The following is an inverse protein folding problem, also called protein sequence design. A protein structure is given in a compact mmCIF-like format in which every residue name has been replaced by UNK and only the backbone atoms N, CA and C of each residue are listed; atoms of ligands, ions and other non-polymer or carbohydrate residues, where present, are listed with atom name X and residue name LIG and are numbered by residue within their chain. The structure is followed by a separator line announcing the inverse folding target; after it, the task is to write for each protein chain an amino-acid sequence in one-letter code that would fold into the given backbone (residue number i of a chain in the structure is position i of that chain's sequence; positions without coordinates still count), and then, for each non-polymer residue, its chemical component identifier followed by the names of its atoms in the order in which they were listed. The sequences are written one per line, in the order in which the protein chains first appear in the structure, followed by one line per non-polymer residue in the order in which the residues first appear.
data_IF_389049170037
#
_entry.id   IF_389049170037
#
_cell.length_a   1.000
_cell.length_b   1.000
_cell.length_c   1.000
_cell.angle_alpha   90.00
_cell.angle_beta   90.00
_cell.angle_gamma   90.00
#
_symmetry.space_group_name_H-M   'P 1'
#
loop_
_entity.id
_entity.type
_entity.pdbx_description
1 polymer ?
#
# COMPACT_ATOMS: atom_id res chain seq x y z
N UNK A 1 -4.80 5.28 -23.16
CA UNK A 1 -5.75 6.85 -22.00
C UNK A 1 -5.98 7.78 -23.25
N UNK A 2 -4.75 8.27 -24.23
CA UNK A 2 -5.19 9.55 -24.96
C UNK A 2 -6.09 9.60 -26.41
N UNK A 3 -6.09 8.37 -26.65
CA UNK A 3 -7.12 8.20 -27.34
C UNK A 3 -8.97 8.00 -27.42
N UNK A 4 -8.80 7.86 -25.80
CA UNK A 4 -10.30 7.91 -25.39
C UNK A 4 -10.73 8.97 -24.47
N UNK A 5 -10.06 9.98 -25.27
CA UNK A 5 -10.16 11.29 -24.05
C UNK A 5 -10.52 11.39 -22.61
N UNK A 6 -10.08 10.07 -22.08
CA UNK A 6 -10.65 9.66 -20.83
C UNK A 6 -10.19 10.64 -19.80
N UNK A 7 -11.52 11.42 -18.85
CA UNK A 7 -11.52 12.00 -17.67
C UNK A 7 -11.43 11.23 -16.76
N UNK A 8 -10.41 11.66 -15.46
CA UNK A 8 -10.18 10.97 -14.31
C UNK A 8 -11.55 11.18 -13.40
N UNK A 9 -11.93 9.84 -13.02
CA UNK A 9 -13.56 9.99 -12.39
C UNK A 9 -13.72 10.47 -11.28
N UNK A 10 -12.47 11.18 -10.67
CA UNK A 10 -12.90 12.37 -9.63
C UNK A 10 -13.16 13.59 -10.13
N UNK A 11 -12.60 14.03 -11.77
CA UNK A 11 -13.20 15.57 -12.04
C UNK A 11 -14.70 14.95 -12.82
N UNK A 12 -15.19 13.98 -12.89
CA UNK A 12 -16.67 14.26 -13.47
C UNK A 12 -17.52 14.48 -12.18
N UNK A 13 -18.71 15.02 -12.05
CA UNK A 13 -20.03 15.67 -11.83
C UNK A 13 -19.97 14.56 -10.75
N UNK A 14 -20.35 14.58 -9.52
CA UNK A 14 -21.16 13.82 -8.10
C UNK A 14 -20.11 12.45 -8.07
N UNK A 15 -19.53 12.01 -9.21
CA UNK A 15 -17.90 11.04 -8.47
C UNK A 15 -16.99 11.54 -7.93
N UNK A 16 -16.44 12.41 -8.09
CA UNK A 16 -15.57 12.88 -6.95
C UNK A 16 -16.51 13.27 -5.33
N UNK A 17 -17.43 13.64 -4.92
CA UNK A 17 -18.12 13.19 -3.85
C UNK A 17 -18.39 11.69 -3.32
N UNK A 18 -18.72 11.06 -4.21
CA UNK A 18 -18.90 9.52 -4.30
C UNK A 18 -17.64 9.19 -3.63
N UNK A 19 -16.81 8.97 -4.24
CA UNK A 19 -15.25 8.37 -4.44
C UNK A 19 -14.70 8.46 -2.64
N UNK A 20 -14.86 10.13 -2.59
CA UNK A 20 -14.71 10.53 -1.05
C UNK A 20 -15.16 10.05 0.01
N UNK A 21 -16.98 9.81 -0.30
CA UNK A 21 -17.69 9.19 0.77
C UNK A 21 -17.44 7.73 0.83
N UNK A 22 -17.05 7.11 -0.08
CA UNK A 22 -17.02 5.54 -0.11
C UNK A 22 -15.57 5.33 0.47
N UNK A 23 -14.37 5.63 0.19
CA UNK A 23 -12.88 6.11 0.36
C UNK A 23 -13.44 5.68 2.18
N UNK A 24 -13.78 6.30 2.42
CA UNK A 24 -14.00 6.74 4.14
C UNK A 24 -14.82 5.72 4.62
N UNK A 25 -15.79 5.22 3.91
CA UNK A 25 -16.33 3.63 4.34
C UNK A 25 -15.47 2.50 4.43
N UNK A 26 -14.58 2.32 3.29
CA UNK A 26 -13.92 1.43 2.95
C UNK A 26 -12.37 1.53 4.06
N UNK A 27 -11.91 2.58 4.43
CA UNK A 27 -11.52 3.03 5.74
C UNK A 27 -11.49 2.46 7.21
N UNK A 28 -12.81 2.62 7.38
CA UNK A 28 -13.36 1.76 8.39
C UNK A 28 -13.80 0.44 8.43
N UNK A 29 -14.15 0.23 7.08
CA UNK A 29 -14.53 -1.36 7.02
C UNK A 29 -13.55 -2.18 7.05
N UNK A 30 -12.46 -1.95 6.33
CA UNK A 30 -11.22 -2.48 6.05
C UNK A 30 -9.73 -1.87 7.17
N UNK A 31 -10.57 -1.22 8.10
CA UNK A 31 -9.16 -0.59 9.38
C UNK A 31 -7.35 -0.27 8.23
N UNK A 32 -8.07 0.26 6.56
CA UNK A 32 -7.04 1.30 6.03
C UNK A 32 -6.74 2.29 6.71
N UNK A 33 -5.18 2.45 7.18
CA UNK A 33 -4.66 3.70 8.18
C UNK A 33 -4.43 4.61 6.41
N UNK A 34 -5.68 5.84 6.06
CA UNK A 34 -5.51 6.35 4.88
C UNK A 34 -6.01 8.13 5.64
N UNK A 35 -5.52 9.23 5.26
CA UNK A 35 -5.22 10.16 5.67
C UNK A 35 -7.16 10.76 5.19
N UNK A 36 -7.83 11.51 6.26
CA UNK A 36 -8.84 12.07 5.18
C UNK A 36 -9.54 13.08 4.57
N UNK A 37 -8.39 14.13 3.94
CA UNK A 37 -7.97 14.74 2.57
C UNK A 37 -7.37 13.83 1.52
N UNK A 38 -7.58 13.95 -0.03
CA UNK A 38 -6.67 13.87 -0.65
C UNK A 38 -5.42 14.09 -0.64
N UNK A 39 -4.20 13.35 -1.03
CA UNK A 39 -2.85 14.12 -1.48
C UNK A 39 -3.39 15.75 -2.20
N UNK A 40 -2.31 16.85 -1.75
CA UNK A 40 -2.64 17.99 -2.59
C UNK A 40 -2.01 17.82 -4.11
N UNK A 41 -2.72 18.14 -5.13
CA UNK A 41 -2.57 17.88 -6.47
C UNK A 41 -2.80 16.56 -6.68
N UNK A 42 -4.02 15.91 -6.02
CA UNK A 42 -3.88 14.54 -6.31
C UNK A 42 -5.00 14.46 -7.45
N UNK A 43 -5.46 13.92 -8.51
CA UNK A 43 -4.19 12.94 -9.23
C UNK A 43 -3.26 13.23 -10.06
N UNK A 44 -3.64 14.21 -10.91
CA UNK A 44 -2.78 15.12 -11.73
C UNK A 44 -1.46 16.06 -11.40
N UNK A 45 -1.15 16.01 -10.31
CA UNK A 45 -0.31 16.94 -9.47
C UNK A 45 0.75 15.79 -9.07
N UNK A 46 0.57 14.55 -9.09
CA UNK A 46 1.26 13.66 -8.00
C UNK A 46 2.16 13.04 -9.29
N UNK A 47 2.81 13.07 -9.82
CA UNK A 47 3.47 12.06 -11.07
C UNK A 47 3.98 10.99 -10.65
N UNK A 48 3.78 9.54 -10.39
CA UNK A 48 4.06 8.79 -9.93
C UNK A 48 4.97 7.76 -11.20
N UNK A 49 5.03 8.39 -12.24
CA UNK A 49 6.06 7.82 -13.14
C UNK A 49 7.59 7.53 -12.91
N UNK A 50 8.60 8.12 -12.05
CA UNK A 50 9.34 7.61 -11.18
C UNK A 50 9.13 6.91 -10.21
N UNK A 51 7.76 7.13 -9.25
CA UNK A 51 8.11 5.43 -8.25
C UNK A 51 7.83 3.98 -9.16
N UNK A 52 7.02 4.37 -10.48
CA UNK A 52 6.96 3.06 -11.22
C UNK A 52 7.90 2.84 -11.74
N UNK A 53 8.82 3.12 -12.22
CA UNK A 53 9.82 3.02 -12.74
C UNK A 53 11.17 2.70 -11.72
N UNK A 54 11.38 3.28 -10.38
CA UNK A 54 11.83 2.69 -9.34
C UNK A 54 11.38 0.93 -9.05
N UNK A 55 10.24 0.71 -8.76
CA UNK A 55 9.65 -0.58 -8.04
C UNK A 55 10.10 -1.17 -9.74
N UNK A 56 9.89 -1.13 -11.32
CA UNK A 56 10.04 -1.85 -12.31
C UNK A 56 11.63 -2.14 -11.76
N UNK A 57 12.52 -1.38 -11.50
CA UNK A 57 14.48 -1.52 -11.60
C UNK A 57 14.32 -2.34 -10.09
N UNK A 58 13.64 -2.09 -9.22
CA UNK A 58 13.54 -2.83 -7.91
C UNK A 58 13.08 -4.77 -7.76
N UNK A 59 12.11 -4.59 -8.76
CA UNK A 59 11.46 -5.99 -9.44
C UNK A 59 12.21 -6.85 -10.38
N UNK A 60 13.08 -6.22 -11.08
CA UNK A 60 13.91 -6.15 -12.40
C UNK A 60 15.41 -7.08 -11.36
N UNK A 61 15.59 -6.30 -10.34
CA UNK A 61 16.70 -6.65 -9.58
C UNK A 61 16.92 -7.86 -7.70
N UNK A 62 15.60 -7.32 -7.27
CA UNK A 62 15.56 -7.67 -5.90
C UNK A 62 13.68 -7.92 -5.70
N UNK A 63 13.40 -8.67 -6.74
CA UNK A 63 11.89 -8.79 -6.15
C UNK A 63 11.01 -9.17 -4.90
N UNK A 64 11.76 -9.45 -3.97
CA UNK A 64 11.38 -9.59 -2.89
C UNK A 64 11.18 -8.50 -1.80
N UNK A 65 11.92 -7.44 -2.42
CA UNK A 65 11.56 -6.17 -0.98
C UNK A 65 10.27 -5.31 -2.36
N UNK A 66 9.94 -6.12 -3.12
CA UNK A 66 8.97 -5.37 -4.15
C UNK A 66 7.55 -4.71 -3.05
N UNK A 67 6.87 -5.83 -2.27
CA UNK A 67 6.05 -5.36 -1.94
C UNK A 67 5.99 -5.02 -0.59
N UNK A 68 7.46 -5.22 0.68
CA UNK A 68 7.67 -3.97 1.69
C UNK A 68 7.86 -2.24 1.15
N UNK A 69 8.47 -2.66 0.14
CA UNK A 69 8.62 -0.87 -0.63
C UNK A 69 7.26 -0.27 -1.01
N UNK A 70 6.39 -1.16 -1.96
CA UNK A 70 5.06 -1.02 -2.11
C UNK A 70 3.87 -0.61 -0.82
N UNK A 71 4.24 -1.14 0.35
CA UNK A 71 3.41 -0.70 1.38
C UNK A 71 3.80 0.62 2.00
N UNK A 72 5.28 1.24 2.10
CA UNK A 72 6.03 2.15 2.34
C UNK A 72 5.85 3.31 1.75
N UNK A 73 5.70 3.07 0.29
CA UNK A 73 5.16 4.33 -0.15
C UNK A 73 3.92 4.49 -0.33
N UNK A 74 2.46 3.22 -0.42
CA UNK A 74 1.60 3.58 0.02
C UNK A 74 0.95 4.29 1.34
N UNK A 75 2.03 3.81 2.41
CA UNK A 75 1.87 4.50 3.63
C UNK A 75 2.15 6.10 3.56
N UNK A 76 3.24 6.24 3.35
CA UNK A 76 3.72 7.68 2.94
C UNK A 76 2.89 8.42 2.02
N UNK A 77 2.35 8.00 0.71
CA UNK A 77 1.43 8.65 -0.03
C UNK A 77 -0.11 9.03 0.68
N UNK A 78 -0.53 7.75 1.19
CA UNK A 78 -2.00 7.86 1.99
C UNK A 78 -1.87 8.10 3.53
N UNK A 79 -0.67 7.91 3.96
CA UNK A 79 -0.93 8.28 5.73
C UNK A 79 0.53 8.77 6.32
N UNK A 80 1.01 10.11 5.65
CA UNK A 80 2.19 10.57 6.42
C UNK A 80 2.13 10.92 7.72
N UNK A 81 1.37 10.66 8.58
CA UNK A 81 1.69 10.40 10.22
C UNK A 81 1.76 9.30 10.77
N UNK A 82 2.00 8.45 9.78
CA UNK A 82 2.11 7.28 10.75
C UNK A 82 4.20 6.97 10.03
N UNK A 83 4.34 7.07 8.63
CA UNK A 83 5.84 6.97 8.22
C UNK A 83 6.34 7.84 8.89
N UNK A 84 6.50 9.07 9.99
CA UNK A 84 7.03 9.64 10.77
C UNK A 84 7.41 8.77 11.91
N UNK A 85 6.21 7.81 12.38
CA UNK A 85 6.59 7.18 13.67
C UNK A 85 7.18 5.40 13.02
N UNK A 86 8.33 5.82 13.20
CA UNK A 86 9.12 4.23 13.82
C UNK A 86 8.81 3.68 14.61
N UNK A 87 7.88 2.47 14.53
CA UNK A 87 7.15 1.80 15.27
C UNK A 87 9.04 0.85 15.35
N UNK A 88 9.52 1.27 16.00
CA UNK A 88 10.03 0.73 17.11
C UNK A 88 9.34 -1.05 17.88
N UNK A 89 9.33 -2.09 17.57
CA UNK A 89 8.46 -2.95 18.44
C UNK A 89 9.49 -3.04 19.48
N UNK A 90 9.31 -2.32 20.55
CA UNK A 90 9.89 -1.98 22.01
C UNK A 90 9.47 -3.12 22.69
N UNK A 91 10.11 -4.42 23.12
CA UNK A 91 9.87 -4.67 23.89
C UNK A 91 9.67 -4.69 25.19
N UNK A 92 8.37 -4.81 25.92
CA UNK A 92 8.17 -4.26 27.06
C UNK A 92 9.16 -4.79 28.16
N UNK A 93 10.49 -3.77 28.88
CA UNK A 93 10.80 -3.64 30.24
C UNK A 93 10.92 -2.67 31.24
N UNK A 94 9.87 -2.94 32.14
CA UNK A 94 9.85 -1.82 32.96
C UNK A 94 11.23 -0.86 33.45
N UNK A 95 11.30 0.23 33.67
CA UNK A 95 12.74 0.94 34.07
C UNK A 95 12.25 2.66 34.27
N UNK A 96 12.26 3.07 35.82
CA UNK A 96 12.23 3.83 36.15
C UNK A 96 12.58 5.50 35.88
N UNK A 97 11.91 6.42 35.55
CA UNK A 97 12.03 7.74 35.47
C UNK A 97 13.37 8.34 36.12
N UNK A 98 14.01 9.49 35.33
CA UNK A 98 14.39 10.58 35.74
C UNK A 98 14.39 11.63 34.99
N UNK A 99 13.26 12.88 35.50
CA UNK A 99 13.70 13.99 34.61
C UNK A 99 14.24 15.53 34.92
N UNK A 100 15.18 15.90 33.96
CA UNK A 100 15.51 17.08 34.05
C UNK A 100 15.43 18.14 32.94
N UNK A 101 14.57 19.04 33.78
CA UNK A 101 14.18 20.40 33.10
C UNK A 101 15.26 21.13 32.75
N UNK A 102 15.53 22.06 31.46
CA UNK A 102 16.07 23.05 31.09
C UNK A 102 15.16 24.20 30.36
N UNK A 103 15.24 25.12 30.96
CA UNK A 103 13.96 26.36 30.57
C UNK A 103 15.14 26.57 29.72
N UNK A 104 14.19 27.14 28.50
CA UNK A 104 14.94 28.47 27.42
C UNK A 104 13.55 29.02 26.75
N UNK A 105 13.05 30.18 27.43
CA UNK A 105 12.08 31.43 26.68
C UNK A 105 12.82 31.78 25.48
N UNK A 106 12.13 31.61 24.25
CA UNK A 106 11.77 32.48 23.35
C UNK A 106 10.57 32.46 22.67
N UNK A 107 9.73 33.45 22.92
CA UNK A 107 8.81 34.20 22.09
C UNK A 107 8.60 33.12 20.73
N UNK A 108 7.37 33.04 20.82
CA UNK A 108 5.79 33.15 20.10
C UNK A 108 6.56 33.53 18.41
N UNK A 109 6.17 32.43 17.10
CA UNK A 109 6.37 32.65 15.96
C UNK A 109 5.18 31.49 15.78
N UNK A 110 4.33 31.50 15.11
CA UNK A 110 2.70 30.71 14.74
C UNK A 110 3.48 29.39 14.56
N UNK A 111 3.31 28.70 14.69
CA UNK A 111 4.11 26.88 13.95
C UNK A 111 2.92 26.75 13.26
N UNK A 112 2.45 27.26 11.98
CA UNK A 112 2.15 26.61 10.98
C UNK A 112 3.03 25.61 9.96
N UNK A 113 3.13 24.53 11.04
CA UNK A 113 3.67 23.30 10.83
C UNK A 113 2.82 22.24 9.95
N UNK A 114 1.72 23.12 8.95
CA UNK A 114 1.52 22.37 8.10
C UNK A 114 2.72 20.93 7.20
N UNK A 115 2.82 19.88 8.22
CA UNK A 115 3.83 18.95 7.44
C UNK A 115 3.52 18.95 6.03
N UNK A 116 4.72 19.84 5.53
CA UNK A 116 4.76 19.60 4.10
C UNK A 116 4.32 18.03 3.10
N UNK A 117 3.52 18.46 2.63
CA UNK A 117 2.98 16.90 1.87
C UNK A 117 4.27 16.17 1.44
N UNK A 118 4.63 14.99 2.07
CA UNK A 118 6.38 13.90 1.87
C UNK A 118 5.71 14.03 -0.01
N UNK A 119 6.50 14.61 -1.01
CA UNK A 119 6.03 14.19 -1.93
C UNK A 119 6.98 12.85 -3.08
N UNK A 120 6.91 11.93 -2.14
CA UNK A 120 7.44 10.28 -2.12
C UNK A 120 7.61 10.22 -3.68
N UNK A 121 6.77 10.81 -4.87
CA UNK A 121 6.72 10.73 -6.12
C UNK A 121 8.45 11.31 -6.58
N UNK A 122 8.83 11.89 -6.15
CA UNK A 122 10.32 12.40 -6.31
C UNK A 122 11.50 11.41 -5.38
N UNK A 123 12.26 11.03 -6.56
CA UNK A 123 13.44 10.23 -6.44
C UNK A 123 13.82 10.12 -5.24
N UNK A 124 14.44 11.39 -4.99
CA UNK A 124 15.47 11.76 -3.82
C UNK A 124 14.70 11.32 -2.56
N UNK A 125 13.25 11.92 -2.73
CA UNK A 125 12.46 11.53 -1.37
C UNK A 125 12.23 10.16 -1.28
N UNK A 126 11.81 9.38 -2.35
CA UNK A 126 11.60 8.28 -2.18
C UNK A 126 12.42 7.73 -1.87
N UNK A 127 14.17 7.59 -2.24
CA UNK A 127 15.23 7.20 -1.78
C UNK A 127 15.29 7.14 -0.48
N UNK A 128 15.47 8.37 -0.16
CA UNK A 128 15.32 8.40 1.82
C UNK A 128 14.36 7.93 2.14
N UNK A 129 13.16 7.97 2.08
CA UNK A 129 11.83 7.61 2.31
C UNK A 129 12.39 5.85 2.69
N UNK A 130 13.11 4.77 1.96
CA UNK A 130 13.25 3.69 1.53
C UNK A 130 14.60 3.32 2.45
N UNK A 131 15.60 3.94 2.50
CA UNK A 131 16.81 4.00 3.66
C UNK A 131 16.55 4.24 4.69
N UNK A 132 15.41 5.75 5.22
CA UNK A 132 15.36 5.75 6.77
C UNK A 132 14.44 4.37 7.16
N UNK A 133 13.72 4.19 6.83
CA UNK A 133 12.50 3.13 7.18
C UNK A 133 13.11 1.90 7.09
N UNK A 134 14.64 1.83 6.63
CA UNK A 134 15.01 0.26 6.41
C UNK A 134 14.41 -0.95 5.58
N UNK A 135 13.68 -0.44 4.95
CA UNK A 135 12.54 -1.32 4.33
C UNK A 135 13.56 -2.44 3.31
N UNK A 136 14.37 -1.18 2.40
CA UNK A 136 15.06 -2.02 0.99
C UNK A 136 16.83 -1.72 1.48
N UNK A 137 17.30 -2.53 1.58
CA UNK A 137 19.10 -2.39 1.24
C UNK A 137 19.32 -0.71 0.95
N UNK A 138 20.82 0.06 1.62
CA UNK A 138 20.58 1.38 0.78
C UNK A 138 21.74 1.19 -0.49
N UNK A 139 22.04 0.25 -0.19
CA UNK A 139 23.00 -0.32 -1.73
C UNK A 139 22.07 -0.75 -3.14
N UNK A 140 20.86 -1.32 -2.42
CA UNK A 140 19.88 -1.92 -3.62
C UNK A 140 18.86 -0.31 -3.91
N UNK A 141 18.42 0.24 -3.51
CA UNK A 141 18.24 1.69 -3.10
C UNK A 141 18.64 2.46 -4.48
N UNK A 142 20.03 2.39 -4.15
CA UNK A 142 20.95 3.74 -5.13
C UNK A 142 21.13 2.73 -6.17
N UNK A 143 21.16 0.95 -6.43
CA UNK A 143 21.11 0.53 -7.54
C UNK A 143 19.94 0.87 -8.46
N UNK A 144 19.27 0.69 -7.77
CA UNK A 144 17.78 0.86 -8.61
C UNK A 144 17.38 2.59 -8.82
N UNK A 145 17.89 3.28 -8.13
CA UNK A 145 17.86 5.25 -8.92
C UNK A 145 18.55 4.98 -10.14
N UNK A 146 19.94 4.26 -9.72
CA UNK A 146 20.60 4.50 -11.11
C UNK A 146 20.34 3.90 -12.57
N UNK A 147 19.21 2.57 -12.30
CA UNK A 147 18.75 2.02 -13.43
C UNK A 147 17.57 2.44 -13.96
N UNK A 148 16.47 3.61 -13.27
CA UNK A 148 15.29 3.80 -13.12
C UNK A 148 14.69 4.58 -14.40
N UNK A 149 16.05 5.15 -15.03
CA UNK A 149 15.79 5.85 -16.30
C UNK A 149 16.49 5.23 -17.20
N UNK A 150 17.23 3.98 -17.43
CA UNK A 150 17.39 3.00 -18.39
C UNK A 150 16.72 2.78 -18.98
N UNK A 151 17.22 2.58 -20.58
CA UNK A 151 16.18 1.77 -21.35
C UNK A 151 15.13 0.52 -21.56
N UNK A 152 16.06 -0.46 -20.71
CA UNK A 152 15.86 -1.84 -19.62
C UNK A 152 14.40 -1.46 -18.76
N UNK A 153 14.51 -0.47 -18.12
CA UNK A 153 13.40 -0.28 -17.03
C UNK A 153 12.47 0.43 -17.95
N UNK A 154 12.43 0.91 -18.70
CA UNK A 154 11.34 1.99 -18.89
C UNK A 154 10.78 0.78 -20.01
N UNK A 155 11.48 -0.02 -20.88
CA UNK A 155 10.75 -1.29 -21.90
C UNK A 155 10.09 -2.05 -20.90
N UNK A 156 10.70 -2.28 -19.82
CA UNK A 156 9.80 -3.26 -18.81
C UNK A 156 8.55 -2.85 -18.50
N UNK A 157 8.97 -1.45 -17.95
CA UNK A 157 7.58 -1.09 -17.66
C UNK A 157 6.54 -0.85 -18.45
N UNK A 158 6.74 -0.27 -19.84
CA UNK A 158 5.61 -0.06 -20.77
C UNK A 158 5.52 -2.14 -21.07
N UNK A 159 5.92 -2.49 -21.41
CA UNK A 159 5.89 -4.39 -21.45
C UNK A 159 4.78 -4.71 -20.52
N UNK A 160 4.84 -4.56 -18.99
CA UNK A 160 3.89 -4.75 -18.55
C UNK A 160 2.40 -3.96 -18.30
N UNK A 161 2.52 -2.61 -18.43
CA UNK A 161 1.47 -1.85 -18.80
C UNK A 161 1.01 -2.45 -20.16
N UNK A 162 1.35 -2.51 -21.25
CA UNK A 162 0.75 -3.27 -22.45
C UNK A 162 0.18 -4.82 -22.03
N UNK A 163 1.03 -5.88 -21.30
CA UNK A 163 0.29 -7.18 -20.93
C UNK A 163 -0.82 -6.92 -20.12
N UNK A 164 -1.32 -5.75 -18.89
CA UNK A 164 -2.08 -5.84 -18.32
C UNK A 164 -3.68 -5.06 -19.24
N UNK A 165 -3.41 -4.40 -20.72
CA UNK A 165 -4.19 -4.58 -22.18
C UNK A 165 -4.52 -4.94 -22.33
N UNK A 166 -3.55 -6.09 -22.77
CA UNK A 166 -3.78 -7.30 -23.32
C UNK A 166 -4.42 -8.46 -22.50
N UNK A 167 -4.85 -8.37 -21.33
CA UNK A 167 -5.27 -9.04 -20.20
C UNK A 167 -6.98 -8.52 -20.11
N UNK A 168 -7.20 -7.47 -20.56
CA UNK A 168 -8.70 -6.75 -20.59
C UNK A 168 -8.68 -5.51 -19.80
N UNK A 169 -7.08 -5.15 -18.84
CA UNK A 169 -7.35 -4.24 -18.11
C UNK A 169 -7.66 -2.74 -18.60
N UNK A 170 -8.45 -2.08 -18.33
CA UNK A 170 -8.99 -0.74 -18.38
C UNK A 170 -8.71 0.68 -17.42
N UNK A 171 -8.48 -0.13 -16.29
CA UNK A 171 -8.46 0.90 -14.72
C UNK A 171 -7.67 -0.09 -13.72
N UNK A 172 -7.09 0.43 -12.47
CA UNK A 172 -6.42 -0.13 -11.27
C UNK A 172 -7.26 -0.01 -10.57
N UNK A 173 -7.63 -0.81 -9.32
CA UNK A 173 -6.39 -2.49 -9.47
C UNK A 173 -6.82 -3.11 -10.26
N UNK A 174 -6.29 -4.44 -11.22
CA UNK A 174 -6.69 -4.86 -12.05
C UNK A 174 -6.14 -6.63 -11.86
N UNK A 175 -6.69 -7.64 -11.28
CA UNK A 175 -6.11 -8.75 -10.90
C UNK A 175 -6.41 -9.55 -12.27
N UNK A 176 -5.41 -10.68 -12.58
CA UNK A 176 -5.58 -12.01 -13.36
C UNK A 176 -5.03 -12.56 -12.95
N UNK A 177 -5.85 -13.53 -12.88
CA UNK A 177 -5.67 -14.49 -12.09
C UNK A 177 -5.83 -15.86 -12.87
N UNK A 178 -5.26 -16.88 -12.47
CA UNK A 178 -5.35 -18.48 -13.25
C UNK A 178 -5.42 -19.56 -11.87
N UNK A 179 -6.88 -20.35 -11.98
CA UNK A 179 -6.79 -21.52 -11.44
C UNK A 179 -6.45 -22.79 -11.49
N UNK A 180 -6.78 -23.37 -10.55
CA UNK A 180 -5.55 -24.81 -10.84
C UNK A 180 -5.78 -25.65 -11.75
N UNK A 181 -6.87 -25.50 -12.99
CA UNK A 181 -7.26 -25.76 -13.93
C UNK A 181 -6.59 -25.55 -15.06
N UNK A 182 -5.73 -24.43 -14.57
CA UNK A 182 -5.42 -23.46 -15.95
C UNK A 182 -5.81 -22.50 -16.88
N UNK A 183 -7.40 -22.01 -15.89
CA UNK A 183 -8.79 -21.21 -16.58
C UNK A 183 -7.70 -20.12 -16.21
N UNK A 184 -8.24 -18.69 -16.75
CA UNK A 184 -7.69 -17.39 -16.55
C UNK A 184 -9.03 -16.38 -16.77
N UNK A 185 -9.09 -15.39 -15.47
CA UNK A 185 -10.16 -14.88 -15.25
C UNK A 185 -9.75 -12.92 -14.77
N UNK A 186 -10.15 -12.09 -15.92
CA UNK A 186 -10.06 -10.51 -15.14
C UNK A 186 -10.88 -9.83 -14.08
N UNK A 187 -10.56 -9.35 -13.02
CA UNK A 187 -11.23 -8.74 -11.70
C UNK A 187 -10.73 -7.33 -12.04
N UNK A 188 -11.78 -6.49 -12.04
CA UNK A 188 -11.31 -4.76 -11.58
C UNK A 188 -12.38 -4.64 -10.68
N UNK A 189 -11.26 -3.99 -9.49
CA UNK A 189 -11.50 -3.16 -8.65
C UNK A 189 -11.37 -3.96 -7.30
N UNK A 190 -11.05 -3.16 -6.17
CA UNK A 190 -10.95 -4.30 -4.92
C UNK A 190 -11.93 -4.88 -4.26
N UNK A 191 -12.82 -4.21 -4.67
CA UNK A 191 -14.31 -4.71 -4.24
C UNK A 191 -14.75 -6.00 -4.37
N UNK A 192 -14.12 -6.68 -6.01
CA UNK A 192 -14.28 -7.49 -6.32
C UNK A 192 -13.41 -8.99 -5.88
N UNK A 193 -12.53 -8.77 -4.83
CA UNK A 193 -11.63 -9.29 -4.14
C UNK A 193 -12.19 -11.11 -3.38
N UNK A 194 -13.56 -11.06 -3.04
CA UNK A 194 -14.24 -11.91 -3.10
C UNK A 194 -14.88 -12.86 -3.89
N UNK A 195 -14.61 -12.11 -4.87
CA UNK A 195 -15.35 -12.91 -6.68
C UNK A 195 -13.39 -13.95 -6.67
N UNK A 196 -12.73 -13.00 -6.60
CA UNK A 196 -11.11 -13.55 -6.69
C UNK A 196 -10.76 -14.79 -5.82
N UNK A 197 -11.30 -14.79 -4.92
CA UNK A 197 -11.23 -15.68 -3.32
C UNK A 197 -12.13 -17.19 -3.71
N UNK A 198 -13.24 -16.54 -5.00
CA UNK A 198 -14.14 -17.59 -5.18
C UNK A 198 -13.34 -18.81 -6.68
N UNK A 199 -13.54 -17.54 -7.34
CA UNK A 199 -12.64 -18.14 -8.50
C UNK A 199 -11.30 -18.83 -8.07
N UNK A 200 -10.35 -19.09 -7.46
CA UNK A 200 -9.19 -19.08 -6.85
C UNK A 200 -9.29 -20.27 -6.37
N UNK A 201 -10.78 -20.59 -5.98
CA UNK A 201 -11.18 -21.58 -4.94
C UNK A 201 -10.84 -21.97 -3.28
N UNK A 202 -10.09 -20.45 -3.34
CA UNK A 202 -9.05 -20.29 -2.12
C UNK A 202 -10.31 -21.05 -0.73
N UNK A 203 -10.14 -21.43 -0.11
CA UNK A 203 -10.95 -21.74 1.09
C UNK A 203 -10.20 -21.12 2.73
N UNK A 204 -11.65 -20.49 2.64
CA UNK A 204 -12.00 -19.60 4.34
C UNK A 204 -11.35 -20.46 4.69
N UNK A 205 -10.41 -19.75 5.86
CA UNK A 205 -9.92 -20.55 7.30
C UNK A 205 -10.84 -20.76 8.01
N UNK A 206 -10.99 -21.76 8.49
CA UNK A 206 -12.21 -21.84 9.45
C UNK A 206 -11.62 -21.63 11.14
N UNK A 207 -12.30 -20.93 11.43
CA UNK A 207 -11.83 -20.31 13.02
C UNK A 207 -11.68 -21.47 13.83
N UNK A 208 -11.41 -22.86 13.65
CA UNK A 208 -11.14 -24.01 14.23
C UNK A 208 -10.25 -24.55 13.82
N UNK A 209 -9.14 -24.14 12.71
CA UNK A 209 -8.35 -24.99 11.47
C UNK A 209 -6.71 -24.16 13.06
N UNK A 210 -6.81 -23.74 14.32
CA UNK A 210 -5.41 -24.01 15.14
C UNK A 210 -5.25 -24.67 15.77
N UNK A 211 -5.85 -26.12 15.68
CA UNK A 211 -5.92 -27.33 16.41
C UNK A 211 -4.85 -28.94 16.10
N UNK A 212 -4.65 -28.42 14.39
CA UNK A 212 -4.41 -29.57 14.39
C UNK A 212 -2.59 -29.61 13.43
N UNK A 213 -2.14 -28.62 14.54
CA UNK A 213 -0.14 -29.06 14.55
C UNK A 213 0.14 -28.26 15.75
N UNK A 214 -0.29 -29.37 16.99
CA UNK A 214 0.38 -29.60 18.17
C UNK A 214 -0.04 -30.92 18.69
N UNK A 215 0.86 -32.02 18.46
CA UNK A 215 0.92 -32.95 19.31
C UNK A 215 1.19 -32.86 20.73
N UNK A 216 -0.14 -32.47 21.40
CA UNK A 216 -0.16 -32.77 22.17
C UNK A 216 -1.45 -32.73 23.43
N UNK A 217 -1.98 -33.97 23.48
CA UNK A 217 -2.95 -34.32 24.28
C UNK A 217 -3.23 -33.33 25.05
N UNK A 218 -4.94 -32.71 25.36
CA UNK A 218 -6.02 -32.89 26.76
C UNK A 218 -7.32 -32.25 26.53
N UNK A 219 -8.17 -33.45 26.65
CA UNK A 219 -9.68 -32.75 27.17
C UNK A 219 -10.54 -31.52 27.14
N UNK A 220 -11.02 -31.56 26.36
CA UNK A 220 -12.74 -31.48 26.19
C UNK A 220 -13.71 -30.08 26.85
N UNK A 221 -14.31 -29.51 25.95
CA UNK A 221 -15.62 -28.89 26.53
C UNK A 221 -16.42 -28.78 25.15
N UNK A 222 -17.63 -28.68 25.36
CA UNK A 222 -18.34 -28.25 23.89
C UNK A 222 -19.32 -26.97 22.95
N UNK A 223 -18.65 -26.89 22.35
CA UNK A 223 -19.97 -26.33 21.28
C UNK A 223 -21.25 -25.06 22.11
N UNK A 224 -20.74 -23.68 21.16
CA UNK A 224 -21.49 -22.81 21.10
C UNK A 224 -21.84 -22.04 19.78
N UNK A 225 -22.83 -22.01 19.18
CA UNK A 225 -23.32 -22.04 18.07
C UNK A 225 -23.28 -20.75 17.86
N UNK A 226 -22.61 -20.60 16.57
CA UNK A 226 -22.97 -18.51 15.78
C UNK A 226 -23.82 -18.58 15.00
N UNK A 227 -24.62 -18.25 15.00
CA UNK A 227 -25.46 -17.93 13.65
C UNK A 227 -24.78 -16.90 12.96
N UNK A 228 -24.91 -16.93 11.82
CA UNK A 228 -24.75 -15.90 10.77
C UNK A 228 -25.62 -14.42 10.75
N UNK A 229 -24.69 -13.60 10.30
CA UNK A 229 -25.20 -12.36 10.85
C UNK A 229 -25.56 -12.11 9.04
N UNK A 230 -27.04 -11.84 8.74
CA UNK A 230 -27.38 -11.51 7.18
C UNK A 230 -26.39 -9.50 7.19
#
# INVERSE_FOLDING_TARGET
MKQCNNITPINITNKGTYIDRERRRWITQFNIPMRDTFPDGFPMGTPTLNVQRFLTALNMTRPEYLVPALDAVYAAFWNPSASSSTRTRANASSGTTTTTTTTTTTTDDETKTEAEALKVWEPRVLADLLKRNKVVPASVVDECLSKMATGAVKAELSAKTQQAFEDGAFGLPWFQCEDVSGHKEGFWGFDHIGQVVRFLDLKKRDRNDDDDDVDGTVNGAPGGELKPLL
#
